data_IF_691516717087
#
_entry.id   IF_691516717087
#
_cell.length_a   1.000
_cell.length_b   1.000
_cell.length_c   1.000
_cell.angle_alpha   90.00
_cell.angle_beta   90.00
_cell.angle_gamma   90.00
#
_symmetry.space_group_name_H-M   'P 1'
#
loop_
_entity.id
_entity.type
_entity.pdbx_description
1 polymer ?
#
# COMPACT_ATOMS: atom_id res chain seq x y z
N UNK A 1 20.56 -23.72 -22.06
CA UNK A 1 20.66 -22.46 -21.02
C UNK A 1 20.38 -21.29 -21.51
N UNK A 2 18.89 -21.13 -21.47
CA UNK A 2 18.76 -20.24 -21.94
C UNK A 2 18.75 -18.92 -21.00
N UNK A 3 19.27 -17.71 -21.54
CA UNK A 3 19.55 -16.46 -20.41
C UNK A 3 18.33 -15.53 -20.65
N UNK A 4 17.41 -15.25 -19.27
CA UNK A 4 16.79 -14.70 -19.60
C UNK A 4 16.79 -13.15 -19.57
N UNK A 5 17.03 -12.84 -21.18
CA UNK A 5 17.45 -10.98 -21.71
C UNK A 5 16.00 -10.48 -21.21
N UNK A 6 15.63 -9.68 -19.60
CA UNK A 6 14.36 -8.87 -20.15
C UNK A 6 14.32 -7.67 -18.96
N UNK A 7 14.15 -8.37 -17.64
CA UNK A 7 13.95 -7.17 -16.50
C UNK A 7 15.73 -7.11 -15.58
N UNK A 8 16.20 -6.22 -16.01
CA UNK A 8 17.53 -5.84 -14.77
C UNK A 8 16.66 -5.50 -13.57
N UNK A 9 17.12 -7.30 -12.54
CA UNK A 9 16.81 -6.98 -11.07
C UNK A 9 17.17 -5.36 -10.27
N UNK A 10 17.05 -4.83 -10.85
CA UNK A 10 17.33 -3.27 -9.72
C UNK A 10 16.04 -3.16 -8.51
N UNK A 11 16.21 -4.19 -7.43
CA UNK A 11 15.18 -3.87 -6.91
C UNK A 11 15.79 -1.99 -6.56
N UNK A 12 14.42 -1.19 -6.26
CA UNK A 12 15.08 0.79 -5.78
C UNK A 12 15.83 0.76 -4.61
N UNK A 13 16.85 1.20 -4.94
CA UNK A 13 18.13 1.78 -4.38
C UNK A 13 17.85 2.59 -3.03
N UNK A 14 16.53 3.04 -3.26
CA UNK A 14 15.69 3.86 -2.25
C UNK A 14 14.29 4.30 -2.26
N UNK A 15 13.82 3.16 -1.02
CA UNK A 15 12.27 3.80 -0.74
C UNK A 15 12.30 5.32 -0.35
N UNK A 16 11.78 6.22 -1.17
CA UNK A 16 12.04 7.87 -0.39
C UNK A 16 11.15 7.41 1.15
N UNK A 17 11.47 8.15 2.09
CA UNK A 17 10.73 8.28 2.90
C UNK A 17 8.88 8.95 3.11
N UNK A 18 8.31 7.51 2.95
CA UNK A 18 6.61 8.04 2.80
C UNK A 18 6.03 9.12 3.12
N UNK A 19 5.91 9.95 2.45
CA UNK A 19 4.95 11.28 2.51
C UNK A 19 4.08 11.17 3.72
N UNK A 20 3.66 11.66 4.62
CA UNK A 20 2.90 12.00 5.67
C UNK A 20 1.21 11.51 5.53
N UNK A 21 0.25 11.20 4.38
CA UNK A 21 -0.29 10.71 4.06
C UNK A 21 -1.06 9.18 4.90
N UNK A 22 0.26 8.57 5.60
CA UNK A 22 -0.55 7.22 6.24
C UNK A 22 -0.88 7.63 7.41
N UNK A 23 -0.14 8.92 7.94
CA UNK A 23 -0.61 9.64 9.22
C UNK A 23 -2.03 10.44 9.44
N UNK A 24 -2.56 10.81 8.53
CA UNK A 24 -3.39 11.42 8.11
C UNK A 24 -5.16 10.05 8.31
N UNK A 25 -4.20 8.97 7.02
CA UNK A 25 -5.10 7.43 7.08
C UNK A 25 -5.53 7.32 8.69
N UNK A 26 -4.38 7.34 9.30
CA UNK A 26 -4.70 6.47 10.85
C UNK A 26 -5.21 6.96 11.56
N UNK A 27 -5.40 8.64 11.47
CA UNK A 27 -5.96 9.64 12.47
C UNK A 27 -7.09 9.26 11.95
N UNK A 28 -7.86 9.30 10.79
CA UNK A 28 -9.12 8.78 10.45
C UNK A 28 -9.82 7.54 10.86
N UNK A 29 -8.93 6.99 10.61
CA UNK A 29 -9.50 5.37 11.11
C UNK A 29 -9.14 5.46 13.16
N UNK A 30 -8.52 6.29 13.90
CA UNK A 30 -8.42 6.35 14.70
C UNK A 30 -9.73 7.16 15.11
N UNK A 31 -10.55 8.17 14.55
CA UNK A 31 -11.73 8.76 14.69
C UNK A 31 -12.96 7.68 14.97
N UNK A 32 -13.26 6.94 13.40
CA UNK A 32 -14.22 6.09 12.94
C UNK A 32 -14.35 4.84 13.34
N UNK A 33 -13.13 4.36 13.50
CA UNK A 33 -12.66 2.68 14.01
C UNK A 33 -13.32 1.94 12.67
N UNK A 34 -13.55 2.65 11.72
CA UNK A 34 -13.97 1.62 10.41
C UNK A 34 -12.76 1.13 9.49
N UNK A 35 -12.64 -0.17 10.11
CA UNK A 35 -11.75 -0.98 9.53
C UNK A 35 -12.00 -1.37 7.85
N UNK A 36 -12.50 -1.44 7.58
CA UNK A 36 -13.12 -1.30 5.80
C UNK A 36 -12.36 -0.28 5.14
N UNK A 37 -12.91 0.76 5.85
CA UNK A 37 -12.55 2.68 5.12
C UNK A 37 -11.26 2.56 5.69
N UNK A 38 -10.60 1.93 6.54
CA UNK A 38 -8.86 2.16 6.83
C UNK A 38 -8.24 1.38 6.11
N UNK A 39 -8.45 0.20 4.98
CA UNK A 39 -7.59 -0.67 4.70
C UNK A 39 -8.14 -0.18 2.85
N UNK A 40 -9.29 0.46 2.78
CA UNK A 40 -9.35 0.87 1.42
C UNK A 40 -8.03 2.73 1.47
N UNK A 41 -8.21 2.92 2.26
CA UNK A 41 -7.79 4.35 2.60
C UNK A 41 -6.25 4.05 2.22
N UNK A 42 -5.79 3.04 3.32
CA UNK A 42 -4.36 2.25 3.17
C UNK A 42 -3.99 2.33 1.68
N UNK A 43 -4.31 1.19 1.66
CA UNK A 43 -4.12 0.58 0.21
C UNK A 43 -4.35 1.54 -0.65
N UNK A 44 -5.00 2.35 -1.01
CA UNK A 44 -5.17 3.28 -2.50
C UNK A 44 -4.36 4.64 -2.15
N UNK A 45 -4.97 5.33 -0.68
CA UNK A 45 -3.86 6.51 -0.85
C UNK A 45 -2.87 6.90 -0.56
N UNK A 46 -2.42 5.87 0.23
CA UNK A 46 -0.99 6.27 0.98
C UNK A 46 0.44 4.99 -0.11
N UNK A 47 1.52 6.06 -0.07
CA UNK A 47 2.26 4.99 -0.46
C UNK A 47 2.81 3.89 -0.56
N UNK A 48 2.58 3.66 1.32
CA UNK A 48 2.83 2.57 2.26
C UNK A 48 2.21 1.47 1.53
N UNK A 49 0.63 1.54 1.99
CA UNK A 49 -0.59 1.10 1.13
C UNK A 49 -0.19 0.55 -0.44
N UNK A 50 0.31 1.21 -0.87
CA UNK A 50 0.71 1.18 -2.76
C UNK A 50 2.32 0.51 -2.67
N UNK A 51 2.89 0.30 -1.94
CA UNK A 51 3.98 -0.23 -2.19
C UNK A 51 3.97 -1.51 -1.32
N UNK A 52 3.52 -1.90 -0.64
CA UNK A 52 3.31 -2.72 -0.09
C UNK A 52 2.36 -3.99 -0.74
N UNK A 53 1.18 -3.08 -1.39
CA UNK A 53 0.45 -3.60 -2.51
C UNK A 53 1.26 -4.64 -3.78
N UNK A 54 1.93 -3.86 -4.01
CA UNK A 54 2.97 -4.19 -5.38
C UNK A 54 4.33 -5.36 -4.73
N UNK A 55 4.50 -4.84 -3.63
CA UNK A 55 5.56 -6.05 -2.88
C UNK A 55 5.00 -7.31 -2.53
N UNK A 56 3.74 -7.31 -1.94
CA UNK A 56 2.98 -8.89 -2.21
C UNK A 56 2.77 -9.57 -3.64
N UNK A 57 2.28 -8.26 -4.02
CA UNK A 57 2.05 -8.96 -5.83
C UNK A 57 3.24 -9.71 -6.31
N UNK A 58 4.17 -9.19 -6.16
CA UNK A 58 5.68 -9.44 -6.47
C UNK A 58 6.01 -11.10 -6.27
N UNK A 59 5.53 -11.45 -4.28
CA UNK A 59 5.86 -12.47 -4.43
C UNK A 59 4.62 -13.44 -4.25
N UNK A 60 3.62 -13.23 -5.20
CA UNK A 60 2.56 -13.79 -5.47
C UNK A 60 1.42 -14.13 -4.13
N UNK A 61 1.46 -12.86 -3.59
CA UNK A 61 0.49 -12.81 -2.36
C UNK A 61 -0.32 -11.10 -2.52
N UNK A 62 -1.33 -11.90 -1.81
CA UNK A 62 -1.96 -10.73 -1.45
C UNK A 62 -2.53 -10.19 -0.15
N UNK A 63 -2.84 -8.97 0.25
CA UNK A 63 -3.52 -8.08 1.28
C UNK A 63 -4.67 -9.03 1.73
N UNK A 64 -4.92 -9.32 2.88
CA UNK A 64 -6.58 -9.71 3.00
C UNK A 64 -7.48 -8.47 4.09
N UNK A 65 -6.23 -8.18 5.00
CA UNK A 65 -6.63 -7.29 6.16
C UNK A 65 -5.35 -6.76 6.79
N UNK A 66 -5.35 -5.38 7.25
CA UNK A 66 -4.55 -4.71 7.99
C UNK A 66 -4.84 -4.53 9.53
N UNK A 67 -3.88 -4.14 10.21
CA UNK A 67 -4.27 -3.63 11.75
C UNK A 67 -3.23 -2.47 12.37
N UNK A 68 -4.27 -1.90 13.03
CA UNK A 68 -3.13 -0.77 13.34
C UNK A 68 -2.08 -1.02 14.90
N UNK A 69 -0.90 -0.81 14.93
CA UNK A 69 -0.43 -1.24 15.86
C UNK A 69 0.07 0.12 16.44
N UNK A 70 -0.40 0.59 17.26
CA UNK A 70 -0.32 2.21 17.91
C UNK A 70 0.63 2.30 18.60
N UNK A 71 1.42 1.35 18.76
CA UNK A 71 2.75 1.45 19.89
C UNK A 71 3.77 2.17 18.89
N UNK A 72 3.64 1.58 17.59
CA UNK A 72 5.07 1.86 16.51
C UNK A 72 4.05 2.91 15.64
N UNK A 73 3.06 3.44 15.36
CA UNK A 73 2.09 3.98 14.46
C UNK A 73 2.42 3.11 13.27
N UNK A 74 2.51 2.12 13.04
CA UNK A 74 2.76 0.98 12.18
C UNK A 74 1.44 0.46 11.68
N UNK A 75 1.36 -0.51 10.12
CA UNK A 75 0.37 -0.86 10.03
C UNK A 75 0.89 -2.31 9.39
N UNK A 76 0.54 -3.17 10.29
CA UNK A 76 0.24 -5.11 10.37
C UNK A 76 -0.36 -5.45 8.90
N UNK A 77 0.42 -6.02 7.81
CA UNK A 77 -0.63 -6.40 7.14
C UNK A 77 -0.50 -7.76 7.33
N UNK A 78 -1.85 -8.33 6.95
CA UNK A 78 -1.85 -10.08 6.47
C UNK A 78 -2.52 -10.32 5.26
N UNK A 79 -1.37 -11.08 5.21
CA UNK A 79 -1.45 -12.05 3.77
C UNK A 79 -1.69 -13.29 3.62
N UNK A 80 -2.18 -13.57 2.14
CA UNK A 80 -2.18 -14.81 2.07
C UNK A 80 -2.12 -15.15 0.42
N UNK A 81 -1.54 -16.10 -0.11
CA UNK A 81 -1.04 -16.71 -1.53
C UNK A 81 -2.69 -16.12 -2.39
N UNK A 82 -1.85 -15.93 -3.68
CA UNK A 82 -2.83 -15.50 -5.09
C UNK A 82 -3.31 -17.05 -5.25
N UNK A 83 -4.59 -16.86 -5.66
CA UNK A 83 -4.87 -18.45 -6.14
C UNK A 83 -4.55 -18.46 -7.37
N UNK A 84 -4.57 -17.36 -8.46
CA UNK A 84 -4.06 -17.62 -9.34
C UNK A 84 -2.32 -16.60 -9.69
N UNK A 85 -1.33 -17.39 -9.80
CA UNK A 85 -0.19 -16.47 -9.88
C UNK A 85 0.03 -15.93 -11.14
N UNK A 86 0.08 -14.66 -11.21
CA UNK A 86 0.60 -13.64 -12.66
C UNK A 86 1.78 -14.43 -12.91
N UNK A 87 2.13 -13.74 -14.52
CA UNK A 87 3.58 -14.41 -14.96
C UNK A 87 4.63 -13.68 -14.46
N UNK A 88 5.81 -13.82 -14.76
CA UNK A 88 7.06 -13.29 -14.32
C UNK A 88 6.88 -12.33 -15.12
N UNK A 89 7.14 -11.03 -14.53
CA UNK A 89 7.20 -9.68 -14.97
C UNK A 89 5.86 -8.91 -15.46
N UNK A 90 4.88 -9.46 -15.21
CA UNK A 90 3.34 -8.90 -14.85
C UNK A 90 3.34 -7.98 -13.86
N UNK A 91 2.90 -6.94 -13.81
CA UNK A 91 3.30 -5.88 -12.36
C UNK A 91 1.90 -5.51 -12.13
N UNK A 92 0.86 -5.38 -10.68
CA UNK A 92 -0.18 -5.22 -10.38
C UNK A 92 -0.02 -3.57 -11.00
N UNK A 93 -1.38 -3.21 -12.03
CA UNK A 93 -1.82 -2.25 -12.13
C UNK A 93 -2.34 -1.15 -11.40
N UNK A 94 -1.85 -0.53 -10.51
CA UNK A 94 -2.64 0.24 -9.26
C UNK A 94 -3.02 1.40 -9.96
N UNK A 95 -4.50 1.99 -9.47
CA UNK A 95 -5.24 2.66 -9.82
C UNK A 95 -4.61 4.27 -9.80
N UNK A 96 -4.81 5.38 -10.30
CA UNK A 96 -4.32 6.67 -10.24
C UNK A 96 -4.15 6.75 -8.63
N UNK A 97 -3.46 8.03 -7.56
CA UNK A 97 -3.73 8.26 -6.44
C UNK A 97 -5.15 8.63 -6.75
N UNK A 98 -5.86 8.40 -5.44
CA UNK A 98 -6.82 9.73 -5.18
C UNK A 98 -6.48 10.32 -4.22
N UNK A 99 -7.16 11.83 -5.35
CA UNK A 99 -6.73 13.34 -4.11
C UNK A 99 -7.81 13.11 -3.09
N UNK A 100 -7.28 13.67 -2.03
CA UNK A 100 -7.45 13.51 -0.53
C UNK A 100 -7.58 15.07 -0.99
N UNK A 101 -9.13 15.60 -1.01
CA UNK A 101 -9.54 16.63 -1.12
C UNK A 101 -9.15 17.06 0.42
N UNK A 102 -8.32 18.13 1.04
CA UNK A 102 -7.93 18.61 1.78
C UNK A 102 -9.06 20.11 1.82
N UNK A 103 -10.29 19.79 2.88
CA UNK A 103 -11.48 20.80 3.12
C UNK A 103 -10.30 22.02 4.20
N UNK A 104 -9.83 22.80 3.24
CA UNK A 104 -9.64 23.99 3.84
C UNK A 104 -10.72 24.32 4.98
N UNK A 105 -9.77 24.17 5.90
CA UNK A 105 -11.08 24.40 7.32
C UNK A 105 -10.66 26.30 6.94
N UNK A 106 -11.06 26.96 6.63
CA UNK A 106 -11.14 28.65 6.80
C UNK A 106 -11.79 29.19 8.09
N UNK A 107 -10.93 28.62 9.26
CA UNK A 107 -11.59 29.47 10.34
C UNK A 107 -12.18 31.28 10.17
N UNK A 108 -13.52 31.55 10.75
CA UNK A 108 -14.38 32.71 10.19
C UNK A 108 -13.39 33.60 10.91
#
# INVERSE_FOLDING_TARGET
MTKIFGVQNVLPKLFSAIENDALSVIQRYEDTKDDAEFFKDFINKTDNGRSSTRIADAFGLKITTIALVKKSNSVRLFLQPQEVLKPIGESVALLPREVINKQTQTTQ
#
